data_IF_441408839809
#
_entry.id   IF_441408839809
#
_cell.length_a   1.000
_cell.length_b   1.000
_cell.length_c   1.000
_cell.angle_alpha   90.00
_cell.angle_beta   90.00
_cell.angle_gamma   90.00
#
_symmetry.space_group_name_H-M   'P 1'
#
loop_
_entity.id
_entity.type
_entity.pdbx_description
1 polymer ?
#
# COMPACT_ATOMS: atom_id res chain seq x y z
N UNK A 1 9.71 -24.73 14.46
CA UNK A 1 9.04 -24.09 15.01
C UNK A 1 8.90 -22.72 14.46
N UNK A 2 7.70 -22.09 13.33
CA UNK A 2 7.75 -20.89 12.74
C UNK A 2 7.39 -19.92 13.80
N UNK A 3 7.88 -19.25 14.89
CA UNK A 3 7.60 -17.85 15.14
C UNK A 3 6.33 -17.90 14.84
N UNK A 4 5.25 -17.04 15.33
CA UNK A 4 4.18 -16.25 14.65
C UNK A 4 4.50 -15.22 13.35
N UNK A 5 5.04 -14.96 12.25
CA UNK A 5 5.59 -14.10 11.38
C UNK A 5 3.97 -12.95 12.11
N UNK A 6 4.39 -12.16 12.58
CA UNK A 6 2.74 -11.29 13.49
C UNK A 6 2.61 -10.67 11.97
N UNK A 7 0.95 -10.94 11.44
CA UNK A 7 0.59 -10.45 10.26
C UNK A 7 0.56 -9.22 9.81
N UNK A 8 1.15 -9.16 8.81
CA UNK A 8 0.90 -7.38 7.94
C UNK A 8 -0.09 -7.46 6.99
N UNK A 9 -1.03 -6.94 7.42
CA UNK A 9 -2.63 -6.63 6.60
C UNK A 9 -1.79 -5.80 4.94
N UNK A 10 -2.03 -5.98 4.24
CA UNK A 10 -1.65 -4.91 3.10
C UNK A 10 -3.06 -4.08 2.45
N UNK A 11 -3.06 -2.70 2.98
CA UNK A 11 -4.01 -2.54 1.72
C UNK A 11 -3.66 -1.42 1.09
N UNK A 12 -4.17 -1.45 -0.25
CA UNK A 12 -4.03 -1.73 -1.72
C UNK A 12 -4.90 0.13 -1.99
N UNK A 13 -4.44 0.95 -1.82
CA UNK A 13 -5.26 1.58 -1.93
C UNK A 13 -5.26 2.27 -3.62
N UNK A 14 -6.80 2.61 -4.36
CA UNK A 14 -6.94 2.33 -5.31
C UNK A 14 -7.58 3.93 -5.79
N UNK A 15 -7.41 4.90 -4.82
CA UNK A 15 -7.59 5.84 -5.43
C UNK A 15 -6.60 6.98 -6.18
N UNK A 16 -7.49 8.24 -7.01
CA UNK A 16 -7.12 9.31 -7.50
C UNK A 16 -7.31 8.64 -9.12
N UNK A 17 -8.43 10.10 -9.69
CA UNK A 17 -8.56 10.39 -10.52
C UNK A 17 -7.97 10.40 -11.94
N UNK A 18 -6.57 10.34 -11.52
CA UNK A 18 -5.71 9.69 -12.90
C UNK A 18 -5.69 11.10 -14.06
N UNK A 19 -6.26 12.54 -13.78
CA UNK A 19 -6.66 12.93 -14.74
C UNK A 19 -4.97 13.57 -15.02
N UNK A 20 -3.92 13.68 -14.59
CA UNK A 20 -2.45 13.83 -15.48
C UNK A 20 -1.86 13.01 -16.10
N UNK A 21 -2.52 11.77 -16.80
CA UNK A 21 -2.06 11.00 -17.77
C UNK A 21 -3.31 10.59 -19.13
N UNK A 22 -4.29 12.20 -19.16
CA UNK A 22 -4.95 12.22 -20.60
C UNK A 22 -4.11 12.14 -21.23
N UNK A 23 -4.87 11.29 -22.56
CA UNK A 23 -5.83 10.84 -22.75
C UNK A 23 -5.68 9.12 -22.35
N UNK A 24 -4.90 8.79 -21.86
CA UNK A 24 -4.57 7.30 -21.75
C UNK A 24 -5.48 7.17 -20.45
N UNK A 25 -5.55 7.80 -19.25
CA UNK A 25 -6.54 8.01 -18.52
C UNK A 25 -7.78 8.55 -18.05
N UNK A 26 -8.87 8.07 -17.94
CA UNK A 26 -10.04 8.24 -18.57
C UNK A 26 -10.83 8.01 -17.20
N UNK A 27 -12.38 8.51 -16.67
CA UNK A 27 -13.22 8.17 -15.13
C UNK A 27 -13.41 6.70 -15.39
N UNK A 28 -13.68 6.53 -16.68
CA UNK A 28 -13.54 4.75 -16.97
C UNK A 28 -12.68 3.56 -16.64
N UNK A 29 -11.64 4.45 -16.77
CA UNK A 29 -10.09 3.75 -16.74
C UNK A 29 -8.81 4.34 -16.06
N UNK A 30 -9.04 4.78 -14.49
CA UNK A 30 -8.43 5.51 -14.03
C UNK A 30 -6.57 4.57 -14.33
N UNK A 31 -5.93 5.67 -13.95
CA UNK A 31 -3.86 5.61 -14.02
C UNK A 31 -3.97 4.17 -13.85
N UNK A 32 -4.12 3.53 -12.26
CA UNK A 32 -3.68 2.45 -11.76
C UNK A 32 -3.53 1.28 -12.40
N UNK A 33 -4.88 0.70 -13.24
CA UNK A 33 -5.31 0.18 -14.20
C UNK A 33 -5.01 0.10 -15.60
N UNK A 34 -4.35 1.01 -15.79
CA UNK A 34 -3.98 1.29 -17.57
C UNK A 34 -2.24 0.13 -17.40
N UNK A 35 -2.49 -0.78 -18.43
CA UNK A 35 -0.89 -1.62 -18.69
C UNK A 35 0.30 -0.42 -19.25
N UNK A 36 0.91 0.29 -18.35
CA UNK A 36 1.89 1.32 -18.94
C UNK A 36 2.94 1.26 -19.52
N UNK A 37 3.50 0.16 -18.50
CA UNK A 37 5.00 -0.35 -18.56
C UNK A 37 5.03 -1.32 -18.94
N UNK A 38 4.17 -2.33 -19.30
CA UNK A 38 4.60 -3.74 -19.80
C UNK A 38 2.93 -4.38 -19.79
N UNK A 39 2.94 -5.47 -19.30
CA UNK A 39 1.53 -6.65 -19.37
C UNK A 39 0.53 -6.48 -17.97
N UNK A 40 1.29 -6.11 -17.11
CA UNK A 40 0.88 -5.30 -15.82
C UNK A 40 0.23 -4.21 -16.04
N UNK A 41 -0.80 -4.00 -15.47
CA UNK A 41 -1.15 -2.74 -14.72
C UNK A 41 -0.33 -2.29 -13.28
N UNK A 42 -0.27 -1.10 -13.15
CA UNK A 42 0.39 -0.35 -11.74
C UNK A 42 -0.18 -1.44 -10.55
N UNK A 43 -1.51 -1.43 -10.59
CA UNK A 43 -2.34 -2.40 -9.84
C UNK A 43 -2.45 -3.41 -9.44
N UNK A 44 -1.94 -4.19 -10.47
CA UNK A 44 -1.60 -5.69 -10.67
C UNK A 44 -0.18 -5.79 -9.88
N UNK A 45 0.88 -4.94 -10.54
CA UNK A 45 1.88 -5.01 -9.97
C UNK A 45 1.80 -4.76 -8.37
N UNK A 46 1.03 -4.08 -8.06
CA UNK A 46 1.16 -3.45 -6.31
C UNK A 46 0.67 -4.72 -5.61
N UNK A 47 -0.59 -5.40 -6.28
CA UNK A 47 -0.96 -6.54 -5.63
C UNK A 47 0.23 -7.64 -5.42
N UNK A 48 0.78 -8.09 -6.58
CA UNK A 48 1.54 -9.48 -6.31
C UNK A 48 2.99 -8.55 -6.25
N UNK A 49 3.26 -7.54 -5.51
CA UNK A 49 4.04 -6.89 -4.69
C UNK A 49 4.40 -7.48 -3.20
N UNK A 50 2.52 -7.43 -2.81
CA UNK A 50 2.43 -7.87 -1.23
C UNK A 50 2.15 -9.61 -1.23
N UNK A 51 1.66 -10.23 -2.13
CA UNK A 51 1.64 -11.67 -2.49
C UNK A 51 2.84 -12.30 -1.56
N UNK A 52 3.58 -12.08 -1.01
CA UNK A 52 4.29 -12.94 -0.52
C UNK A 52 3.76 -13.79 1.00
N UNK A 53 3.58 -15.00 1.00
CA UNK A 53 2.86 -15.76 1.70
C UNK A 53 2.91 -15.52 3.42
N UNK A 54 4.28 -15.48 3.34
CA UNK A 54 5.19 -15.92 5.31
C UNK A 54 5.30 -14.20 5.43
N UNK A 55 4.61 -13.27 4.67
CA UNK A 55 5.19 -11.94 4.69
C UNK A 55 3.75 -11.11 5.15
N UNK A 56 2.95 -11.28 4.11
CA UNK A 56 1.63 -10.43 4.16
C UNK A 56 0.37 -11.91 4.02
N UNK A 57 -0.72 -11.38 4.78
CA UNK A 57 -1.82 -11.75 4.88
C UNK A 57 -2.69 -11.30 3.42
N UNK A 58 -3.95 -11.81 3.17
CA UNK A 58 -4.50 -11.76 1.95
C UNK A 58 -4.71 -9.97 2.04
N UNK A 59 -4.28 -9.65 0.89
CA UNK A 59 -4.65 -7.74 0.53
C UNK A 59 -6.27 -7.75 0.65
N UNK A 60 -6.41 -6.46 1.24
CA UNK A 60 -7.46 -5.84 1.29
C UNK A 60 -7.61 -4.72 0.14
N UNK A 61 -8.54 -3.91 -1.09
CA UNK A 61 -8.38 -3.13 -1.81
C UNK A 61 -9.44 -2.33 -1.35
N UNK A 62 -9.00 -0.87 -0.98
CA UNK A 62 -9.85 0.41 -1.07
C UNK A 62 -9.76 0.87 -2.39
N UNK A 63 -11.65 0.97 -2.45
CA UNK A 63 -11.71 1.37 -4.15
C UNK A 63 -13.23 2.10 -4.04
N UNK A 64 -13.16 2.91 -4.77
CA UNK A 64 -14.29 3.88 -5.12
C UNK A 64 -15.24 2.50 -5.72
N UNK A 65 -16.74 2.79 -5.78
CA UNK A 65 -17.84 2.16 -6.11
C UNK A 65 -17.46 2.09 -7.96
N UNK A 66 -16.85 3.18 -8.47
CA UNK A 66 -17.31 3.07 -9.59
C UNK A 66 -16.46 2.23 -10.54
N UNK A 67 -15.15 1.89 -9.66
CA UNK A 67 -14.11 1.13 -10.10
C UNK A 67 -13.93 -0.59 -9.73
N UNK A 68 -14.86 -0.94 -9.10
CA UNK A 68 -15.22 -2.81 -8.32
C UNK A 68 -15.20 -3.64 -9.33
N UNK A 69 -15.48 -3.30 -10.62
CA UNK A 69 -15.74 -4.31 -11.22
C UNK A 69 -14.13 -4.59 -12.14
N UNK A 70 -13.16 -4.05 -12.46
CA UNK A 70 -12.02 -3.44 -13.01
C UNK A 70 -11.39 -3.81 -11.37
N UNK A 71 -11.05 -3.40 -10.37
CA UNK A 71 -10.21 -4.28 -9.64
C UNK A 71 -10.73 -5.76 -9.39
N UNK A 72 -12.11 -6.25 -9.35
CA UNK A 72 -12.49 -7.79 -9.51
C UNK A 72 -11.70 -8.41 -10.36
N UNK A 73 -11.51 -8.02 -12.29
CA UNK A 73 -11.33 -8.32 -13.44
C UNK A 73 -10.16 -8.29 -13.44
N UNK A 74 -9.01 -7.38 -12.78
CA UNK A 74 -7.78 -7.25 -12.58
C UNK A 74 -7.06 -8.11 -11.97
N UNK A 75 -7.67 -8.79 -10.47
CA UNK A 75 -7.20 -9.90 -9.61
C UNK A 75 -7.44 -11.26 -10.19
N UNK A 76 -8.76 -11.17 -10.79
CA UNK A 76 -9.20 -12.42 -11.66
C UNK A 76 -7.85 -12.72 -12.33
N UNK A 77 -7.30 -11.52 -13.39
CA UNK A 77 -6.53 -12.10 -14.56
C UNK A 77 -5.19 -12.44 -13.83
N UNK A 78 -4.89 -12.10 -12.76
CA UNK A 78 -3.92 -12.51 -11.75
C UNK A 78 -3.64 -13.61 -10.92
N UNK A 79 -4.74 -13.99 -10.65
CA UNK A 79 -4.98 -15.60 -9.70
C UNK A 79 -4.95 -15.15 -8.12
N UNK A 80 -5.30 -13.54 -7.66
CA UNK A 80 -5.28 -13.20 -6.55
C UNK A 80 -6.36 -12.89 -5.50
N UNK A 81 -6.81 -13.52 -4.67
CA UNK A 81 -7.77 -13.39 -3.74
C UNK A 81 -7.39 -12.20 -3.16
N UNK A 82 -8.82 -11.33 -2.84
CA UNK A 82 -8.48 -9.38 -1.98
C UNK A 82 -9.92 -9.74 -1.38
N UNK A 83 -9.88 -9.16 -0.08
CA UNK A 83 -11.49 -8.24 0.08
C UNK A 83 -11.32 -6.91 -0.28
N UNK A 84 -12.49 -6.70 -0.87
CA UNK A 84 -12.65 -5.12 -2.03
C UNK A 84 -13.63 -4.26 -0.78
N UNK A 85 -13.14 -3.88 -0.45
CA UNK A 85 -13.98 -2.97 0.20
C UNK A 85 -14.15 -1.37 -0.26
N UNK A 86 -15.71 -1.27 -0.40
CA UNK A 86 -15.66 0.09 -1.46
C UNK A 86 -16.27 1.37 -0.51
N UNK A 87 -15.45 2.68 -0.76
CA UNK A 87 -15.08 3.62 -0.28
C UNK A 87 -16.87 4.43 -1.10
N UNK A 88 -17.59 4.36 0.13
CA UNK A 88 -19.45 5.21 -0.15
C UNK A 88 -18.70 6.87 -0.74
N UNK A 89 -17.82 7.33 -0.67
CA UNK A 89 -17.74 8.83 -1.21
C UNK A 89 -15.92 8.83 -0.94
N UNK A 90 -15.35 9.52 -2.46
CA UNK A 90 -13.75 9.98 -1.96
C UNK A 90 -13.84 11.05 -0.71
N UNK A 91 -12.89 10.77 0.08
CA UNK A 91 -12.48 11.38 1.06
C UNK A 91 -10.89 11.69 1.52
N UNK A 92 -10.04 11.21 0.34
CA UNK A 92 -8.49 11.71 0.86
C UNK A 92 -8.43 10.42 1.68
N UNK A 93 -6.69 10.35 1.66
CA UNK A 93 -6.16 8.91 2.19
C UNK A 93 -5.97 8.91 3.46
N UNK A 94 -6.13 9.82 4.42
CA UNK A 94 -6.84 9.90 6.05
C UNK A 94 -7.52 9.03 6.42
N UNK A 95 -9.39 9.16 5.71
CA UNK A 95 -10.41 8.69 6.00
C UNK A 95 -10.58 7.11 5.38
N UNK A 96 -9.56 6.92 4.14
CA UNK A 96 -9.63 5.49 3.72
C UNK A 96 -8.53 4.31 4.53
N UNK A 97 -7.48 5.31 5.23
CA UNK A 97 -6.70 4.32 5.90
C UNK A 97 -7.21 4.10 6.95
N UNK A 98 -8.16 5.25 7.83
CA UNK A 98 -9.00 4.86 8.93
C UNK A 98 -9.70 3.88 9.48
N UNK A 99 -10.55 4.11 7.93
CA UNK A 99 -11.55 2.67 7.84
C UNK A 99 -10.89 1.37 7.25
N UNK A 100 -9.86 1.01 6.99
CA UNK A 100 -9.27 -0.45 6.75
C UNK A 100 -9.06 -0.04 8.17
N UNK A 101 -8.00 0.63 8.89
CA UNK A 101 -7.61 0.00 10.20
C UNK A 101 -8.66 -0.72 11.30
N UNK A 102 -10.35 -0.15 11.51
CA UNK A 102 -11.15 -0.62 11.97
C UNK A 102 -11.59 -1.92 11.35
N UNK A 103 -11.43 -2.16 9.95
CA UNK A 103 -12.22 -2.82 9.22
C UNK A 103 -11.11 -4.64 9.54
N UNK A 104 -9.57 -4.42 9.83
CA UNK A 104 -8.29 -5.15 9.96
C UNK A 104 -8.58 -5.37 11.72
N UNK A 105 -8.78 -4.23 12.56
CA UNK A 105 -9.02 -4.42 13.67
C UNK A 105 -9.99 -5.49 14.15
N UNK A 106 -11.28 -5.26 13.29
CA UNK A 106 -12.50 -6.61 13.80
C UNK A 106 -12.51 -7.85 13.46
N UNK A 107 -11.56 -8.33 12.27
CA UNK A 107 -10.61 -9.88 12.02
C UNK A 107 -9.36 -10.22 12.54
N UNK A 108 -8.50 -8.85 13.10
CA UNK A 108 -6.88 -9.28 13.25
C UNK A 108 -6.68 -8.04 14.41
N UNK A 109 -6.83 -8.03 15.55
CA UNK A 109 -6.89 -7.39 16.54
C UNK A 109 -5.54 -6.80 17.07
N UNK A 110 -4.64 -7.76 16.70
CA UNK A 110 -2.79 -7.66 16.48
C UNK A 110 -2.23 -7.27 15.12
N UNK A 111 -3.13 -7.46 14.49
CA UNK A 111 -2.21 -7.04 12.70
C UNK A 111 -1.70 -5.01 12.86
N UNK A 112 -0.92 -5.62 12.13
CA UNK A 112 0.01 -4.47 11.59
C UNK A 112 -0.62 -4.51 10.22
N UNK A 113 -1.21 -3.26 10.31
CA UNK A 113 -1.63 -2.43 8.62
C UNK A 113 -0.47 -2.29 7.93
N UNK A 114 -0.38 -2.11 6.53
CA UNK A 114 0.78 -1.58 5.30
C UNK A 114 -0.36 -0.93 4.56
N UNK A 115 0.03 0.68 4.12
CA UNK A 115 -0.85 0.90 3.55
C UNK A 115 0.06 1.48 2.13
N UNK A 116 -0.47 1.22 0.84
CA UNK A 116 0.07 1.57 -0.28
C UNK A 116 -0.53 2.11 -1.34
N UNK A 117 -0.41 2.85 -2.53
CA UNK A 117 -1.21 3.37 -3.25
C UNK A 117 -0.92 2.31 -4.35
N UNK A 118 -1.95 2.28 -5.14
CA UNK A 118 -1.88 1.51 -5.99
C UNK A 118 -1.08 1.46 -7.49
N UNK A 119 -0.35 3.15 -7.65
CA UNK A 119 0.19 3.84 -8.83
C UNK A 119 1.64 4.06 -8.24
N UNK A 120 2.17 2.77 -7.45
CA UNK A 120 3.55 3.34 -7.19
C UNK A 120 4.69 1.92 -7.99
N UNK A 121 5.41 2.30 -8.63
CA UNK A 121 6.13 1.47 -9.37
C UNK A 121 7.58 0.92 -8.28
N UNK A 122 7.72 -0.12 -7.81
CA UNK A 122 8.84 -0.58 -7.13
C UNK A 122 8.91 -2.16 -7.94
N UNK A 123 10.26 -2.25 -8.26
CA UNK A 123 10.61 -3.41 -8.84
C UNK A 123 11.11 -4.52 -7.98
N UNK A 124 11.69 -4.06 -6.83
CA UNK A 124 12.08 -4.90 -5.76
C UNK A 124 11.58 -5.21 -4.79
N UNK A 125 10.48 -6.53 -5.24
CA UNK A 125 9.77 -6.98 -3.85
C UNK A 125 10.00 -7.53 -3.05
N UNK A 126 11.22 -8.01 -2.90
CA UNK A 126 11.79 -8.43 -1.55
C UNK A 126 12.30 -7.40 -0.63
N UNK A 127 13.03 -6.54 -1.47
CA UNK A 127 13.21 -5.35 -0.18
C UNK A 127 12.00 -4.68 0.38
N UNK A 128 10.88 -4.37 -0.54
CA UNK A 128 9.79 -4.02 -0.40
C UNK A 128 9.36 -4.75 1.12
N UNK A 129 9.32 -6.11 0.29
CA UNK A 129 8.87 -7.11 1.71
C UNK A 129 9.74 -6.95 3.19
N UNK A 130 11.09 -7.04 3.29
CA UNK A 130 11.88 -6.68 4.30
C UNK A 130 11.60 -5.20 4.64
N UNK A 131 11.43 -4.38 3.95
CA UNK A 131 11.51 -2.83 4.43
C UNK A 131 9.88 -2.91 5.28
N UNK A 132 8.63 -3.89 4.99
CA UNK A 132 7.36 -3.94 5.99
C UNK A 132 7.92 -4.77 6.48
N UNK A 133 8.56 -5.99 6.67
CA UNK A 133 9.29 -6.89 8.30
C UNK A 133 9.65 -5.63 9.39
N UNK A 134 10.45 -4.90 8.89
CA UNK A 134 11.28 -3.81 9.74
C UNK A 134 10.63 -3.33 10.19
N UNK A 135 9.42 -2.47 9.56
CA UNK A 135 8.81 -1.31 9.82
C UNK A 135 7.88 -2.06 11.01
N UNK A 136 7.33 -3.36 10.46
CA UNK A 136 6.50 -4.06 11.17
C UNK A 136 6.66 -4.70 12.82
N UNK A 137 7.64 -5.00 13.01
CA UNK A 137 8.70 -4.95 14.17
C UNK A 137 8.39 -4.12 14.81
N UNK A 138 8.72 -2.13 14.37
CA UNK A 138 8.44 -1.01 15.20
C UNK A 138 7.40 -0.74 15.27
N UNK A 139 6.22 -1.21 14.67
CA UNK A 139 4.90 -0.50 14.57
C UNK A 139 4.29 -1.18 15.72
N UNK A 140 4.18 -2.99 15.77
CA UNK A 140 4.15 -3.18 16.68
C UNK A 140 4.32 -2.82 18.42
N UNK A 141 5.09 -1.98 18.55
CA UNK A 141 5.41 -0.90 19.82
C UNK A 141 4.16 0.21 19.91
N UNK A 142 3.40 -0.10 18.73
CA UNK A 142 2.18 1.29 18.63
C UNK A 142 2.83 2.23 18.07
N UNK A 143 4.09 2.38 17.03
CA UNK A 143 4.42 3.48 16.64
C UNK A 143 4.05 3.86 15.23
N UNK A 144 3.23 4.66 14.91
CA UNK A 144 3.22 4.67 13.09
C UNK A 144 4.40 4.88 11.84
N UNK A 145 4.56 3.93 11.44
CA UNK A 145 6.06 3.74 10.57
C UNK A 145 5.89 4.38 9.39
N UNK A 146 6.92 5.01 8.75
CA UNK A 146 6.86 5.41 7.21
C UNK A 146 8.14 4.92 6.60
N UNK A 147 7.75 4.81 4.95
CA UNK A 147 9.46 4.08 4.82
C UNK A 147 9.76 5.50 3.73
N UNK A 148 10.93 5.95 4.32
CA UNK A 148 11.82 6.65 3.44
C UNK A 148 12.50 6.44 2.10
N UNK A 149 12.57 7.25 1.18
CA UNK A 149 13.36 6.84 0.04
C UNK A 149 14.54 8.26 -0.12
N UNK A 150 15.70 7.82 -0.37
CA UNK A 150 16.75 8.63 -0.75
C UNK A 150 16.27 9.74 -1.88
N UNK A 151 16.40 10.87 -1.72
CA UNK A 151 15.47 11.41 -2.89
C UNK A 151 17.27 11.65 -3.88
N UNK A 152 16.52 11.34 -5.04
CA UNK A 152 17.52 11.86 -6.12
C UNK A 152 17.92 13.42 -7.17
N UNK A 153 16.92 13.84 -6.68
CA UNK A 153 16.56 15.37 -6.94
C UNK A 153 15.37 15.99 -5.92
N UNK A 154 14.98 17.51 -6.06
CA UNK A 154 14.85 18.30 -5.56
C UNK A 154 12.85 17.90 -5.80
N UNK A 155 12.26 17.21 -5.80
CA UNK A 155 10.97 17.17 -6.53
C UNK A 155 10.15 17.59 -5.38
N UNK A 156 9.74 18.92 -5.84
CA UNK A 156 8.60 19.82 -5.13
C UNK A 156 7.18 19.00 -4.87
N UNK A 157 6.92 18.19 -5.35
CA UNK A 157 5.35 17.39 -5.42
C UNK A 157 5.37 16.43 -4.20
N UNK A 158 6.82 16.21 -3.64
CA UNK A 158 6.63 15.15 -2.09
C UNK A 158 7.04 16.05 -1.15
N UNK A 159 6.50 14.65 -0.19
CA UNK A 159 6.72 15.42 1.30
C UNK A 159 8.09 15.07 1.85
N UNK A 160 9.02 15.37 2.54
CA UNK A 160 10.02 15.28 2.48
C UNK A 160 10.20 14.99 4.27
N UNK A 161 10.85 13.98 4.76
CA UNK A 161 10.88 13.22 6.28
C UNK A 161 12.42 13.71 6.27
N UNK A 162 12.62 14.13 7.61
CA UNK A 162 13.82 14.84 8.73
C UNK A 162 13.97 13.77 9.62
N UNK A 163 14.64 12.76 9.17
CA UNK A 163 15.03 11.96 9.74
C UNK A 163 15.93 12.48 11.27
N UNK A 164 15.15 12.05 12.94
CA UNK A 164 16.13 12.02 14.15
C UNK A 164 16.93 11.39 14.51
N UNK A 165 16.48 10.68 15.64
CA UNK A 165 18.01 9.82 15.98
C UNK A 165 17.06 8.34 16.01
N UNK A 166 18.09 7.49 15.50
CA UNK A 166 17.77 6.33 15.38
C UNK A 166 16.98 5.59 17.04
N UNK A 167 16.43 4.33 16.63
CA UNK A 167 15.43 3.55 17.53
C UNK A 167 15.97 2.61 18.01
N UNK A 168 16.79 2.18 19.60
CA UNK A 168 17.41 1.60 19.72
C UNK A 168 16.90 0.12 19.70
N UNK A 169 18.29 -0.61 19.05
CA UNK A 169 17.92 -2.37 18.89
C UNK A 169 16.96 -2.01 17.32
N UNK A 170 17.17 -1.17 16.38
CA UNK A 170 16.62 -1.31 14.88
C UNK A 170 17.08 -0.80 14.41
N UNK A 171 16.88 -0.42 12.44
CA UNK A 171 17.46 0.02 11.76
C UNK A 171 16.44 1.43 11.86
N UNK A 172 15.57 1.86 12.51
CA UNK A 172 14.36 3.02 12.11
C UNK A 172 15.13 4.19 13.19
N UNK A 173 14.71 5.23 12.59
CA UNK A 173 15.05 6.46 13.31
C UNK A 173 13.37 6.98 13.62
N UNK A 174 13.07 8.21 14.63
CA UNK A 174 12.46 8.82 14.47
C UNK A 174 12.23 9.94 13.51
N UNK A 175 11.04 10.37 13.37
CA UNK A 175 10.93 12.01 12.60
C UNK A 175 10.60 12.61 13.46
N UNK A 176 12.04 13.70 12.69
CA UNK A 176 12.31 15.18 13.22
C UNK A 176 10.68 16.09 12.81
N UNK A 177 10.72 15.87 11.60
CA UNK A 177 9.19 16.65 10.79
C UNK A 177 9.30 15.82 9.87
N UNK A 178 7.88 15.97 9.09
CA UNK A 178 7.23 16.11 7.98
C UNK A 178 7.39 16.85 7.54
#
# INVERSE_FOLDING_TARGET
>A
MVTPSAYIVPVIMCGGSGSRLWPASRESMPKPFIKLLGDLSTFQAAVLRVSTPDVFLRPIILAGNDVRFIVAEQLAEIGVEADIVLEPVRRDSAAAVAAAACYVAERHSDAVVVTLPADHVIEDRAAFARACQKAGEVARTGAIMTIGIRPKHPATSYGYIKPGACIQGTDAFHIERF
#
